data_IF_190656076528
#
_entry.id   IF_190656076528
#
_cell.length_a   1.000
_cell.length_b   1.000
_cell.length_c   1.000
_cell.angle_alpha   90.00
_cell.angle_beta   90.00
_cell.angle_gamma   90.00
#
_symmetry.space_group_name_H-M   'P 1'
#
loop_
_entity.id
_entity.type
_entity.pdbx_description
1 polymer ?
#
# COMPACT_ATOMS: atom_id res chain seq x y z
N UNK A 1 -43.11 5.84 12.03
CA UNK A 1 -42.50 4.77 10.82
C UNK A 1 -41.52 5.79 10.28
N UNK A 2 -40.33 6.49 10.62
CA UNK A 2 -39.69 7.21 9.36
C UNK A 2 -38.45 7.38 9.96
N UNK A 3 -38.07 7.20 11.45
CA UNK A 3 -36.81 7.34 12.19
C UNK A 3 -36.02 5.95 11.89
N UNK A 4 -36.43 4.88 11.20
CA UNK A 4 -36.12 3.47 10.78
C UNK A 4 -35.24 3.98 9.80
N UNK A 5 -35.96 4.54 9.02
CA UNK A 5 -35.41 4.78 7.28
C UNK A 5 -34.15 5.70 7.47
N UNK A 6 -34.15 6.96 8.49
CA UNK A 6 -32.96 7.96 8.52
C UNK A 6 -32.11 7.14 9.25
N UNK A 7 -32.28 5.99 10.36
CA UNK A 7 -30.87 5.47 10.74
C UNK A 7 -30.42 4.25 9.14
N UNK A 8 -30.73 3.75 8.74
CA UNK A 8 -30.26 3.01 7.82
C UNK A 8 -29.61 4.00 6.83
N UNK A 9 -29.97 5.37 6.63
CA UNK A 9 -29.31 5.85 5.33
C UNK A 9 -28.25 6.26 6.41
N UNK A 10 -28.10 6.96 7.68
CA UNK A 10 -26.98 7.13 8.17
C UNK A 10 -25.38 6.47 8.04
N UNK A 11 -26.22 4.85 8.53
CA UNK A 11 -25.29 4.12 8.60
C UNK A 11 -24.92 3.72 6.68
N UNK A 12 -25.69 3.98 5.80
CA UNK A 12 -25.07 3.78 4.34
C UNK A 12 -23.68 4.89 4.21
N UNK A 13 -24.10 6.09 4.97
CA UNK A 13 -23.15 7.41 4.48
C UNK A 13 -21.61 6.83 4.83
N UNK A 14 -22.15 6.43 6.19
CA UNK A 14 -20.91 6.24 7.40
C UNK A 14 -20.08 5.09 6.41
N UNK A 15 -20.74 4.50 6.04
CA UNK A 15 -19.93 3.08 5.19
C UNK A 15 -19.36 3.39 4.14
N UNK A 16 -19.47 4.44 3.10
CA UNK A 16 -19.25 5.08 1.75
C UNK A 16 -17.85 5.37 2.23
N UNK A 17 -18.32 6.79 3.48
CA UNK A 17 -16.80 7.60 3.76
C UNK A 17 -15.66 6.63 4.31
N UNK A 18 -16.30 5.19 4.75
CA UNK A 18 -15.05 4.49 5.53
C UNK A 18 -13.94 3.71 3.82
N UNK A 19 -14.89 3.87 3.13
CA UNK A 19 -14.55 3.37 1.62
C UNK A 19 -13.34 4.19 1.17
N UNK A 20 -13.43 5.03 1.33
CA UNK A 20 -12.13 6.40 1.55
C UNK A 20 -11.00 5.61 1.65
N UNK A 21 -9.86 5.17 0.57
CA UNK A 21 -8.55 4.56 0.49
C UNK A 21 -7.94 3.95 1.29
N UNK A 22 -8.96 2.64 1.23
CA UNK A 22 -7.71 1.33 0.98
C UNK A 22 -6.45 1.85 -0.08
N UNK A 23 -5.74 2.62 0.58
CA UNK A 23 -4.64 2.21 -0.72
C UNK A 23 -3.28 2.04 0.21
N UNK A 24 -3.49 0.49 -0.35
CA UNK A 24 -2.49 -0.72 0.23
C UNK A 24 -1.29 0.04 -0.34
N UNK A 25 -0.30 0.65 0.05
CA UNK A 25 1.23 0.70 -0.44
C UNK A 25 1.69 -0.46 -0.60
N UNK A 26 1.42 -0.76 -1.92
CA UNK A 26 2.97 -1.92 -2.14
C UNK A 26 4.11 -1.69 -2.62
N UNK A 27 5.07 -2.15 -2.33
CA UNK A 27 6.31 -2.60 -2.46
C UNK A 27 6.85 -3.24 -3.36
N UNK A 28 6.32 -2.72 -4.87
CA UNK A 28 6.74 -3.57 -5.63
C UNK A 28 8.37 -3.11 -6.36
N UNK A 29 9.23 -4.39 -6.78
CA UNK A 29 10.27 -4.07 -7.29
C UNK A 29 10.54 -3.68 -8.63
N UNK A 30 11.68 -2.69 -9.32
CA UNK A 30 12.18 -3.00 -10.68
C UNK A 30 12.50 -4.17 -10.92
N UNK A 31 12.63 -3.73 -12.60
CA UNK A 31 13.19 -5.45 -13.31
C UNK A 31 14.28 -5.97 -13.12
N UNK A 32 15.15 -4.94 -12.67
CA UNK A 32 16.58 -5.03 -12.42
C UNK A 32 16.84 -6.06 -10.80
N UNK A 33 15.76 -6.36 -10.02
CA UNK A 33 15.42 -7.02 -8.61
C UNK A 33 16.29 -5.75 -7.83
N UNK A 34 16.33 -4.75 -7.82
CA UNK A 34 16.78 -3.62 -7.31
C UNK A 34 15.89 -2.85 -6.60
N UNK A 35 15.91 -2.77 -5.02
CA UNK A 35 14.70 -1.56 -4.63
C UNK A 35 15.32 -0.26 -4.63
N UNK A 36 14.35 0.73 -4.31
CA UNK A 36 14.74 2.18 -4.27
C UNK A 36 15.80 2.50 -3.04
N UNK A 37 15.74 2.04 -2.73
CA UNK A 37 17.36 2.15 -1.44
C UNK A 37 18.79 1.66 -2.47
N UNK A 38 18.67 1.14 -3.48
CA UNK A 38 19.90 0.76 -4.45
C UNK A 38 20.28 -0.87 -3.95
N UNK A 39 19.35 -1.55 -2.91
CA UNK A 39 19.98 -3.13 -2.68
C UNK A 39 19.36 -3.63 -3.26
N UNK A 40 19.54 -5.40 -3.07
CA UNK A 40 18.96 -6.19 -3.88
C UNK A 40 17.70 -6.85 -3.09
N UNK A 41 16.76 -7.22 -4.04
CA UNK A 41 15.38 -7.47 -3.19
C UNK A 41 16.09 -8.45 -2.48
N UNK A 42 15.92 -8.81 -0.86
CA UNK A 42 15.63 -9.85 -0.15
C UNK A 42 14.14 -10.53 -0.12
N UNK A 43 14.13 -11.57 -0.87
CA UNK A 43 12.60 -12.42 -0.90
C UNK A 43 11.80 -11.82 -2.82
N UNK A 44 10.76 -11.45 -2.58
CA UNK A 44 9.53 -10.63 -3.82
C UNK A 44 9.57 -9.82 -3.53
N UNK A 45 9.78 -8.80 -2.74
CA UNK A 45 8.98 -7.33 -2.27
C UNK A 45 10.46 -6.25 -1.69
N UNK A 46 10.15 -4.92 -2.05
CA UNK A 46 10.67 -4.07 -1.21
C UNK A 46 10.05 -3.24 -0.19
N UNK A 47 9.73 -4.23 0.70
CA UNK A 47 9.00 -3.40 1.86
C UNK A 47 10.73 -3.34 3.27
N UNK A 48 10.10 -2.78 4.00
CA UNK A 48 11.18 -2.65 4.92
C UNK A 48 10.96 -4.19 6.17
N UNK A 49 9.66 -4.18 6.52
CA UNK A 49 9.48 -5.99 7.07
C UNK A 49 8.79 -6.75 6.28
N UNK A 50 7.83 -7.56 6.67
CA UNK A 50 7.10 -8.31 6.14
C UNK A 50 5.62 -8.07 5.46
N UNK A 51 5.46 -8.21 4.38
CA UNK A 51 4.66 -7.89 3.59
C UNK A 51 3.50 -8.99 3.57
N UNK A 52 2.08 -8.82 3.40
CA UNK A 52 1.41 -9.48 2.62
C UNK A 52 1.88 -10.20 1.41
N UNK A 53 1.28 -11.30 0.66
CA UNK A 53 1.18 -11.61 -0.40
C UNK A 53 1.44 -11.23 -1.39
N UNK A 54 0.35 -10.08 -1.73
CA UNK A 54 0.34 -9.05 -3.05
C UNK A 54 1.45 -8.13 -2.97
N UNK A 55 2.36 -8.35 -1.65
CA UNK A 55 3.32 -7.22 -1.41
C UNK A 55 3.09 -6.04 -1.52
N UNK A 56 1.87 -5.66 -0.62
CA UNK A 56 1.15 -4.51 0.10
C UNK A 56 0.98 -4.70 1.51
N UNK A 57 0.80 -3.75 2.30
CA UNK A 57 0.84 -3.31 3.65
C UNK A 57 2.45 -4.10 4.47
N UNK A 58 3.04 -3.71 4.06
CA UNK A 58 4.40 -4.24 4.36
C UNK A 58 4.82 -3.41 5.92
N UNK A 59 4.97 -3.89 6.94
CA UNK A 59 5.60 -3.23 8.26
C UNK A 59 6.28 -2.77 8.28
N UNK A 60 6.70 -1.25 8.40
CA UNK A 60 7.51 -0.21 8.11
C UNK A 60 7.03 0.20 6.89
N UNK A 61 6.45 0.37 5.93
CA UNK A 61 6.00 1.00 4.60
C UNK A 61 7.31 0.05 3.67
N UNK A 62 7.49 0.84 2.37
CA UNK A 62 8.31 0.64 1.50
C UNK A 62 9.40 0.99 1.55
N UNK A 63 10.40 0.46 0.95
CA UNK A 63 12.01 1.29 0.58
C UNK A 63 11.97 2.06 -0.28
N UNK A 64 12.36 3.41 0.26
CA UNK A 64 12.65 4.39 -0.45
C UNK A 64 14.14 4.99 -1.13
N UNK A 65 14.22 5.55 -2.38
CA UNK A 65 14.99 5.55 -2.96
C UNK A 65 15.03 5.95 -4.56
N UNK A 66 16.23 6.18 -5.05
CA UNK A 66 16.51 6.47 -6.20
C UNK A 66 16.89 5.36 -7.21
N UNK A 67 16.33 3.89 -6.75
CA UNK A 67 17.10 3.06 -7.19
C UNK A 67 18.60 3.15 -7.17
N UNK A 68 19.62 3.55 -6.09
CA UNK A 68 21.14 3.42 -6.57
C UNK A 68 21.23 4.14 -7.44
N UNK A 69 20.80 5.44 -8.13
CA UNK A 69 20.87 6.14 -8.91
C UNK A 69 20.77 5.34 -10.73
N UNK A 70 20.55 4.17 -10.87
CA UNK A 70 20.23 3.45 -11.77
C UNK A 70 19.27 3.70 -13.11
N UNK A 71 18.42 4.99 -12.54
CA UNK A 71 17.23 5.61 -13.37
C UNK A 71 17.94 6.80 -14.08
N UNK A 72 18.67 7.62 -13.16
CA UNK A 72 19.15 8.69 -13.14
C UNK A 72 20.75 8.95 -14.39
N UNK A 73 20.57 8.05 -15.17
CA UNK A 73 22.36 8.03 -16.11
C UNK A 73 21.51 7.79 -17.29
#
# INVERSE_FOLDING_TARGET
MESSKVFLLLIGICCVSLIGQAHSECCRTSIANICPDGTLVKGQYCGRGKCNIFGCNCDGGCRTGDYGGYFGK
#
